data_IF_949989474273
#
_entry.id   IF_949989474273
#
_cell.length_a   1.000
_cell.length_b   1.000
_cell.length_c   1.000
_cell.angle_alpha   90.00
_cell.angle_beta   90.00
_cell.angle_gamma   90.00
#
_symmetry.space_group_name_H-M   'P 1'
#
loop_
_entity.id
_entity.type
_entity.pdbx_description
1 polymer ?
#
# COMPACT_ATOMS: atom_id res chain seq x y z
N UNK A 1 -41.92 2.60 -2.75
CA UNK A 1 -41.25 1.29 -3.62
C UNK A 1 -39.83 0.80 -3.61
N UNK A 2 -39.09 0.73 -2.71
CA UNK A 2 -37.80 1.10 -2.47
C UNK A 2 -37.01 -0.61 -3.77
N UNK A 3 -36.41 -0.10 -4.66
CA UNK A 3 -35.28 -1.03 -4.32
C UNK A 3 -34.23 -0.48 -4.79
N UNK A 4 -33.02 -0.14 -3.37
CA UNK A 4 -31.57 0.36 -3.39
C UNK A 4 -30.92 -1.37 -3.98
N UNK A 5 -30.36 -0.97 -5.05
CA UNK A 5 -29.42 -2.14 -4.93
C UNK A 5 -27.71 -1.26 -5.35
N UNK A 6 -27.28 -1.58 -3.61
CA UNK A 6 -25.97 -1.34 -3.97
C UNK A 6 -25.39 -2.18 -2.36
N UNK A 7 -23.80 -2.91 -1.89
CA UNK A 7 -22.93 -3.25 -3.19
C UNK A 7 -22.43 -4.66 -2.79
N UNK A 8 -22.16 -5.66 -3.85
CA UNK A 8 -21.69 -6.70 -3.80
C UNK A 8 -20.00 -6.69 -3.17
N UNK A 9 -20.10 -7.04 -1.64
CA UNK A 9 -18.87 -7.81 -0.62
C UNK A 9 -18.36 -8.86 -1.56
N UNK A 10 -17.05 -8.58 -2.18
CA UNK A 10 -16.69 -9.60 -2.14
C UNK A 10 -15.40 -9.70 -1.14
N UNK A 11 -15.06 -10.46 -0.12
CA UNK A 11 -14.38 -10.79 1.08
C UNK A 11 -13.02 -10.79 1.02
N UNK A 12 -12.13 -10.71 1.41
CA UNK A 12 -10.67 -11.26 1.29
C UNK A 12 -10.06 -11.82 -0.13
N UNK A 13 -9.86 -10.18 -0.87
CA UNK A 13 -8.39 -10.97 -1.96
C UNK A 13 -7.87 -10.69 -0.91
N UNK A 14 -6.93 -11.92 -1.18
CA UNK A 14 -5.83 -12.37 -0.35
C UNK A 14 -4.74 -11.91 -1.60
N UNK A 15 -4.07 -10.44 -1.04
CA UNK A 15 -3.24 -9.59 -1.99
C UNK A 15 -1.78 -10.53 -1.67
N UNK A 16 -1.67 -11.57 -2.43
CA UNK A 16 -0.40 -12.36 -2.34
C UNK A 16 1.18 -11.87 -2.82
N UNK A 17 1.50 -10.17 -1.60
CA UNK A 17 2.70 -9.59 -2.17
C UNK A 17 3.45 -10.77 -3.00
N UNK A 18 3.69 -10.97 -4.08
CA UNK A 18 5.06 -11.57 -4.42
C UNK A 18 6.09 -11.21 -4.13
N UNK A 19 7.10 -11.91 -3.42
CA UNK A 19 8.14 -11.81 -2.27
C UNK A 19 9.49 -11.52 -3.22
N UNK A 20 9.36 -12.05 -5.05
CA UNK A 20 10.30 -11.71 -5.93
C UNK A 20 10.17 -10.36 -6.42
N UNK A 21 9.27 -9.85 -6.42
CA UNK A 21 8.95 -8.22 -7.15
C UNK A 21 9.82 -7.50 -6.18
N UNK A 22 10.88 -7.04 -7.04
CA UNK A 22 11.87 -5.91 -6.61
C UNK A 22 11.05 -4.57 -7.29
N UNK A 23 11.15 -3.73 -5.81
CA UNK A 23 10.67 -2.46 -5.89
C UNK A 23 11.43 -1.30 -6.43
N UNK A 24 12.79 -1.53 -7.01
CA UNK A 24 13.35 -1.11 -8.05
C UNK A 24 13.84 -1.89 -8.90
N UNK A 25 14.44 -1.35 -9.90
CA UNK A 25 15.16 -1.72 -10.92
C UNK A 25 16.72 -1.84 -10.43
N UNK A 26 16.93 -0.40 -9.90
CA UNK A 26 18.59 0.17 -9.15
C UNK A 26 18.28 0.19 -8.06
N UNK A 27 19.46 -0.39 -7.32
CA UNK A 27 19.76 -0.84 -5.91
C UNK A 27 19.92 0.87 -5.87
N UNK A 28 19.42 1.33 -4.63
CA UNK A 28 20.57 3.00 -4.03
C UNK A 28 21.26 2.92 -3.36
N UNK A 29 22.10 3.65 -4.10
CA UNK A 29 23.69 3.49 -3.96
C UNK A 29 24.29 5.07 -3.37
N UNK A 30 23.02 5.90 -2.87
CA UNK A 30 23.39 7.28 -2.18
C UNK A 30 23.89 8.52 -3.14
N UNK A 31 23.86 8.42 -4.78
CA UNK A 31 24.18 8.93 -5.41
C UNK A 31 22.56 9.23 -6.57
N UNK A 32 22.39 8.36 -6.67
CA UNK A 32 20.72 8.48 -7.53
C UNK A 32 19.43 8.30 -6.86
N UNK A 33 19.46 8.63 -5.94
CA UNK A 33 18.30 9.41 -5.31
C UNK A 33 17.18 9.71 -5.76
N UNK A 34 17.69 10.36 -6.76
CA UNK A 34 16.43 10.96 -7.69
C UNK A 34 15.52 9.78 -8.48
N UNK A 35 16.15 9.15 -9.14
CA UNK A 35 15.97 8.27 -10.03
C UNK A 35 15.31 7.38 -9.26
N UNK A 36 15.93 6.44 -8.24
CA UNK A 36 15.45 5.83 -6.95
C UNK A 36 14.31 6.09 -6.88
N UNK A 37 13.78 7.65 -6.05
CA UNK A 37 12.65 7.66 -5.74
C UNK A 37 11.55 8.08 -6.39
N UNK A 38 11.76 8.39 -7.83
CA UNK A 38 10.72 8.18 -8.63
C UNK A 38 10.28 6.92 -8.61
N UNK A 39 10.95 5.67 -8.74
CA UNK A 39 10.76 4.74 -9.22
C UNK A 39 10.40 3.93 -8.04
N UNK A 40 10.72 4.40 -6.91
CA UNK A 40 9.93 3.69 -5.46
C UNK A 40 8.14 4.13 -5.84
N UNK A 41 8.03 5.46 -5.97
CA UNK A 41 6.91 6.38 -6.33
C UNK A 41 5.81 5.60 -7.09
N UNK A 42 6.26 4.99 -8.13
CA UNK A 42 5.83 4.67 -9.32
C UNK A 42 5.41 3.06 -9.02
N UNK A 43 6.06 2.44 -8.45
CA UNK A 43 6.22 1.41 -7.75
C UNK A 43 4.83 1.14 -7.10
N UNK A 44 5.12 2.02 -5.92
CA UNK A 44 3.68 2.07 -4.89
C UNK A 44 2.75 2.33 -5.07
N UNK A 45 2.64 3.43 -6.42
CA UNK A 45 1.30 4.05 -6.68
C UNK A 45 0.69 2.66 -7.66
N UNK A 46 1.52 2.37 -8.35
CA UNK A 46 0.91 0.91 -8.89
C UNK A 46 0.19 0.14 -7.87
N UNK A 47 0.74 -0.59 -7.00
CA UNK A 47 0.42 -1.16 -5.80
C UNK A 47 -0.91 -1.01 -5.01
N UNK A 48 -1.34 0.83 -5.32
CA UNK A 48 -2.12 1.46 -4.43
C UNK A 48 -1.80 1.47 -2.52
N UNK A 49 0.14 1.14 -2.20
CA UNK A 49 0.44 1.65 -1.25
C UNK A 49 0.91 3.25 -1.10
N UNK A 50 1.08 3.61 -1.94
CA UNK A 50 1.96 5.20 -1.67
C UNK A 50 0.92 6.15 -0.93
N UNK A 51 -0.25 5.51 -0.75
CA UNK A 51 -0.99 6.43 0.29
C UNK A 51 -0.28 6.34 2.31
N UNK A 52 0.27 5.11 2.16
CA UNK A 52 0.80 5.08 3.76
C UNK A 52 2.06 6.30 4.23
N UNK A 53 2.93 6.21 2.84
CA UNK A 53 4.05 7.12 2.75
C UNK A 53 3.56 8.20 2.42
N UNK A 54 2.78 8.90 2.39
CA UNK A 54 2.02 10.27 1.62
C UNK A 54 1.34 10.92 2.79
N UNK A 55 1.05 9.32 3.87
CA UNK A 55 0.47 9.89 5.24
C UNK A 55 -1.45 10.02 4.73
N UNK A 56 -1.60 9.75 3.39
CA UNK A 56 -2.88 9.77 3.08
C UNK A 56 -4.15 8.89 3.70
N UNK A 57 -3.07 7.38 4.17
CA UNK A 57 -3.45 6.55 4.97
C UNK A 57 -3.36 6.87 6.21
N UNK A 58 -4.03 7.90 6.91
CA UNK A 58 -3.78 7.83 8.43
C UNK A 58 -4.07 6.58 9.52
N UNK A 59 -3.14 6.51 10.20
CA UNK A 59 -3.27 5.45 11.18
C UNK A 59 -4.49 5.52 12.31
N UNK A 60 -5.02 4.19 12.39
CA UNK A 60 -6.28 4.02 13.08
C UNK A 60 -6.00 4.79 14.62
N UNK A 61 -7.08 4.43 15.24
CA UNK A 61 -6.86 4.98 17.06
C UNK A 61 -6.13 3.03 17.23
N UNK A 62 -5.33 3.08 18.00
CA UNK A 62 -4.54 1.93 18.42
C UNK A 62 -5.51 0.54 19.16
N UNK A 63 -6.93 0.78 19.12
CA UNK A 63 -7.87 0.12 19.86
C UNK A 63 -8.57 0.03 18.80
N UNK A 64 -8.75 0.46 18.14
CA UNK A 64 -9.03 0.30 16.68
C UNK A 64 -8.75 -1.35 16.08
N UNK A 65 -9.63 -2.44 15.71
CA UNK A 65 -9.63 -3.59 15.25
C UNK A 65 -8.96 -3.46 14.25
N UNK A 66 -9.24 -1.97 13.20
CA UNK A 66 -8.76 -1.75 11.75
C UNK A 66 -6.87 -1.45 12.08
N UNK A 67 -6.66 -1.11 13.11
CA UNK A 67 -4.93 -0.95 13.48
C UNK A 67 -4.51 -1.82 13.03
N UNK A 68 -4.21 -2.99 13.33
CA UNK A 68 -3.35 -4.28 12.87
C UNK A 68 -3.21 -4.43 11.57
N UNK A 69 -4.65 -4.72 10.72
CA UNK A 69 -4.29 -4.34 9.23
C UNK A 69 -3.91 -3.17 8.66
N UNK A 70 -3.65 -2.18 9.20
CA UNK A 70 -3.31 -0.74 8.69
C UNK A 70 -1.65 -0.83 9.13
N UNK A 71 -1.46 -1.29 10.17
CA UNK A 71 0.49 -1.09 10.40
C UNK A 71 0.93 -2.75 9.59
N UNK A 72 0.27 -3.76 9.39
CA UNK A 72 0.70 -4.90 8.54
C UNK A 72 1.13 -4.45 7.35
N UNK A 73 0.08 -3.26 6.51
CA UNK A 73 0.25 -2.86 5.45
C UNK A 73 1.11 -1.82 4.82
N UNK A 74 1.29 -0.65 6.01
CA UNK A 74 1.72 0.20 6.48
C UNK A 74 3.64 -0.56 6.82
N UNK A 75 4.07 -1.47 7.47
CA UNK A 75 5.18 -2.06 7.64
C UNK A 75 5.55 -3.24 6.31
N UNK A 76 4.44 -3.39 5.03
CA UNK A 76 5.39 -3.75 4.25
C UNK A 76 5.43 -2.77 3.24
N UNK A 77 5.95 -1.77 3.26
CA UNK A 77 6.52 -0.53 2.21
C UNK A 77 7.90 -0.50 3.04
N UNK A 78 8.18 -0.51 4.31
CA UNK A 78 9.45 -0.38 4.78
C UNK A 78 10.30 -1.18 4.52
#
# INVERSE_FOLDING_TARGET
MTDTSKPITSAHAIHVENPTLRLTTSKFDGKNFMEWSQFVKISLKGKGKFKYISGAAEPPDEKDPKYESWDTKNYMVV
#
